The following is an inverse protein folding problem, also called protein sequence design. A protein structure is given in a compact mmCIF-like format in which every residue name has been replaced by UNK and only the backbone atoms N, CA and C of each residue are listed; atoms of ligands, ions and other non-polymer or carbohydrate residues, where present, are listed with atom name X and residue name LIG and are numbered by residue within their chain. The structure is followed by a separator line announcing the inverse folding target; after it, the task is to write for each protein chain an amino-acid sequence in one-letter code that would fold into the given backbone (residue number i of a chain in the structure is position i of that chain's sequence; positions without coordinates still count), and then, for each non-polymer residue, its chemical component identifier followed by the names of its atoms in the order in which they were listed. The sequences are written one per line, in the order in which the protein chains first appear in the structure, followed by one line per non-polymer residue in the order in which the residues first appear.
data_IF_978695031161
#
_entry.id   IF_978695031161
#
_cell.length_a   1.000
_cell.length_b   1.000
_cell.length_c   1.000
_cell.angle_alpha   90.00
_cell.angle_beta   90.00
_cell.angle_gamma   90.00
#
_symmetry.space_group_name_H-M   'P 1'
#
loop_
_entity.id
_entity.type
_entity.pdbx_description
1 polymer ?
#
# COMPACT_ATOMS: atom_id res chain seq x y z
N UNK A 1 -28.03 -24.17 8.65
CA UNK A 1 -26.99 -23.41 8.25
C UNK A 1 -28.47 -22.83 6.52
N UNK A 2 -28.05 -21.41 6.81
CA UNK A 2 -28.74 -20.90 5.56
C UNK A 2 -28.06 -21.40 3.80
N UNK A 3 -27.98 -22.17 3.07
CA UNK A 3 -27.48 -21.84 1.79
C UNK A 3 -26.60 -20.88 1.11
N UNK A 4 -27.12 -19.70 1.37
CA UNK A 4 -26.24 -18.17 1.12
C UNK A 4 -24.83 -18.42 1.87
N UNK A 5 -25.38 -19.21 3.42
CA UNK A 5 -23.80 -19.19 4.24
C UNK A 5 -22.88 -20.13 3.80
N UNK A 6 -23.27 -21.06 3.18
CA UNK A 6 -22.56 -22.49 3.06
C UNK A 6 -21.84 -21.84 1.50
N UNK A 7 -22.73 -21.24 0.08
CA UNK A 7 -21.71 -20.37 -0.58
C UNK A 7 -20.96 -19.47 -0.32
N UNK A 8 -21.23 -18.75 0.68
CA UNK A 8 -19.96 -17.76 1.17
C UNK A 8 -18.74 -18.02 1.93
N UNK A 9 -18.93 -19.58 2.78
CA UNK A 9 -17.86 -20.15 3.20
C UNK A 9 -16.95 -20.95 2.24
N UNK A 10 -17.62 -21.40 1.14
CA UNK A 10 -17.11 -21.54 -0.02
C UNK A 10 -16.25 -20.90 -1.25
N UNK A 11 -16.44 -19.42 -0.85
CA UNK A 11 -15.94 -18.47 -2.02
C UNK A 11 -14.92 -18.08 -1.17
N UNK A 12 -15.13 -18.12 0.19
CA UNK A 12 -13.78 -17.36 0.95
C UNK A 12 -12.95 -18.27 0.73
N UNK A 13 -12.64 -19.69 1.21
CA UNK A 13 -12.39 -20.68 1.07
C UNK A 13 -11.29 -20.94 -0.40
N UNK A 14 -11.99 -20.86 -0.98
CA UNK A 14 -11.43 -20.84 -2.86
C UNK A 14 -10.73 -19.65 -2.86
N UNK A 15 -11.23 -18.18 -2.22
CA UNK A 15 -10.03 -17.27 -2.34
C UNK A 15 -8.65 -17.19 -1.65
N UNK A 16 -9.33 -17.73 -0.38
CA UNK A 16 -8.05 -18.12 0.58
C UNK A 16 -6.84 -19.15 -0.59
N UNK A 17 -7.41 -19.96 -0.52
CA UNK A 17 -6.48 -20.90 -1.72
C UNK A 17 -5.73 -20.17 -2.34
N UNK A 18 -6.57 -19.19 -3.32
CA UNK A 18 -5.82 -18.79 -4.82
C UNK A 18 -4.95 -18.05 -4.42
N UNK A 19 -5.57 -16.84 -2.71
CA UNK A 19 -4.03 -16.23 -2.70
C UNK A 19 -2.80 -16.82 -1.92
N UNK A 20 -2.93 -17.67 -1.66
CA UNK A 20 -1.90 -18.89 -0.98
C UNK A 20 -0.89 -18.88 -2.05
N UNK A 21 -1.80 -19.89 -3.33
CA UNK A 21 -1.44 -20.42 -4.12
C UNK A 21 -0.19 -19.12 -5.42
N UNK A 22 -0.83 -17.94 -5.66
CA UNK A 22 -0.52 -16.83 -5.92
C UNK A 22 1.37 -16.39 -5.67
N UNK A 23 1.48 -16.75 -3.76
CA UNK A 23 2.77 -16.55 -3.23
C UNK A 23 2.83 -17.75 -2.91
N UNK A 24 3.25 -18.72 -4.19
CA UNK A 24 3.54 -20.29 -4.08
C UNK A 24 3.63 -20.69 -2.46
N UNK A 25 2.59 -20.64 -1.39
CA UNK A 25 2.59 -20.98 -0.22
C UNK A 25 2.28 -22.63 0.04
N UNK A 26 2.45 -23.25 0.89
CA UNK A 26 1.98 -24.63 1.21
C UNK A 26 1.02 -24.32 1.99
N UNK A 27 0.21 -25.25 2.34
CA UNK A 27 -0.92 -25.07 3.33
C UNK A 27 -0.48 -25.35 4.39
N UNK A 28 0.52 -25.80 4.93
CA UNK A 28 1.11 -26.01 5.79
C UNK A 28 1.91 -24.40 6.42
N UNK A 29 2.42 -23.61 5.66
CA UNK A 29 3.20 -22.31 5.98
C UNK A 29 1.69 -21.41 6.00
N UNK A 30 0.68 -21.46 5.52
CA UNK A 30 -0.46 -20.51 5.95
C UNK A 30 -1.30 -21.15 7.24
N UNK A 31 -1.07 -22.97 7.37
CA UNK A 31 -1.71 -22.99 8.65
C UNK A 31 -1.09 -22.61 9.99
N UNK A 32 0.43 -22.67 9.77
CA UNK A 32 0.97 -22.33 10.49
C UNK A 32 0.97 -21.11 11.04
N UNK A 33 0.81 -19.88 9.94
CA UNK A 33 0.84 -18.56 9.69
C UNK A 33 -0.93 -18.34 10.63
N UNK A 34 -1.84 -19.25 11.20
CA UNK A 34 -2.98 -19.26 11.38
C UNK A 34 -3.71 -20.13 12.68
N UNK A 35 -2.56 -20.59 13.04
CA UNK A 35 -2.54 -21.02 14.38
C UNK A 35 -3.10 -22.55 14.20
N UNK A 36 -3.45 -23.36 13.32
CA UNK A 36 -4.24 -24.10 13.00
C UNK A 36 -3.72 -25.54 12.21
N UNK A 37 -4.51 -26.80 12.29
CA UNK A 37 -4.01 -27.98 11.56
C UNK A 37 -3.79 -27.74 9.94
N UNK A 38 -3.00 -28.44 9.06
CA UNK A 38 -3.00 -28.14 7.87
C UNK A 38 -4.04 -29.09 7.25
N UNK A 39 -4.61 -30.28 7.88
CA UNK A 39 -5.82 -30.55 7.88
C UNK A 39 -7.46 -29.46 7.61
N UNK A 40 -7.28 -29.20 9.08
CA UNK A 40 -8.01 -28.06 9.14
C UNK A 40 -8.20 -26.98 8.36
N UNK A 41 -7.26 -26.35 8.18
CA UNK A 41 -6.74 -25.61 6.82
C UNK A 41 -7.37 -25.98 5.37
N UNK A 42 -6.78 -27.39 5.12
CA UNK A 42 -7.88 -28.16 3.75
C UNK A 42 -9.14 -28.09 3.75
N UNK A 43 -9.81 -28.10 5.11
CA UNK A 43 -11.46 -28.52 5.26
C UNK A 43 -11.90 -26.86 4.95
N UNK A 44 -11.32 -26.06 5.87
CA UNK A 44 -11.44 -24.61 5.47
C UNK A 44 -11.65 -23.59 3.88
N UNK A 45 -10.36 -24.06 3.08
CA UNK A 45 -10.23 -23.87 1.88
C UNK A 45 -10.75 -24.73 0.79
N UNK A 46 -12.41 -25.41 1.13
CA UNK A 46 -12.64 -26.56 0.95
C UNK A 46 -13.87 -26.16 1.12
N UNK A 47 -14.33 -24.97 1.80
CA UNK A 47 -15.82 -24.35 2.13
C UNK A 47 -16.15 -25.41 3.22
N UNK A 48 -15.16 -26.83 3.99
CA UNK A 48 -16.14 -27.40 5.07
C UNK A 48 -16.07 -26.66 6.44
N UNK A 49 -15.78 -25.56 6.74
CA UNK A 49 -15.70 -24.94 8.03
C UNK A 49 -15.51 -23.43 7.68
N UNK A 50 -15.14 -22.51 8.72
CA UNK A 50 -15.24 -21.13 8.81
C UNK A 50 -13.81 -20.94 9.27
N UNK A 51 -13.13 -19.31 8.99
CA UNK A 51 -12.85 -18.78 9.89
C UNK A 51 -12.69 -18.35 10.82
N UNK A 52 -12.18 -17.73 11.96
CA UNK A 52 -12.73 -16.46 12.60
C UNK A 52 -11.94 -15.17 12.42
N UNK A 53 -12.80 -14.46 13.04
CA UNK A 53 -12.83 -12.86 12.45
C UNK A 53 -11.06 -12.64 12.56
N UNK A 54 -10.53 -12.78 13.62
CA UNK A 54 -9.36 -12.94 14.06
C UNK A 54 -8.40 -13.77 12.92
N UNK A 55 -8.82 -14.57 12.52
CA UNK A 55 -7.94 -15.54 10.92
C UNK A 55 -8.00 -14.63 10.40
N UNK A 56 -9.54 -14.17 9.85
CA UNK A 56 -9.46 -13.51 8.65
C UNK A 56 -8.90 -12.29 8.31
N UNK A 57 -8.70 -11.52 9.18
CA UNK A 57 -7.50 -10.21 9.83
C UNK A 57 -6.19 -10.63 9.43
N UNK A 58 -5.98 -11.58 9.90
CA UNK A 58 -4.72 -12.09 9.99
C UNK A 58 -3.75 -12.61 8.51
N UNK A 59 -5.05 -12.95 7.67
CA UNK A 59 -5.14 -13.21 6.02
C UNK A 59 -4.91 -12.22 5.44
N UNK A 60 -6.10 -11.14 5.63
CA UNK A 60 -6.48 -9.56 4.78
C UNK A 60 -4.81 -9.06 5.32
N UNK A 61 -4.37 -8.68 6.21
CA UNK A 61 -2.91 -8.25 6.63
C UNK A 61 -1.71 -8.77 5.44
N UNK A 62 -1.72 -10.34 6.28
CA UNK A 62 -0.74 -11.09 5.39
C UNK A 62 -0.40 -10.62 3.96
N UNK A 63 -1.64 -11.11 3.23
CA UNK A 63 -1.67 -11.02 1.44
C UNK A 63 -1.53 -10.13 1.12
N UNK A 64 -1.95 -8.69 1.86
CA UNK A 64 -2.00 -7.42 2.08
C UNK A 64 -3.37 -7.38 1.18
N UNK A 65 -4.57 -7.61 1.39
CA UNK A 65 -5.92 -7.22 0.36
C UNK A 65 -7.34 -6.69 1.71
N UNK A 66 -7.51 -6.09 0.81
CA UNK A 66 -9.13 -5.27 1.37
C UNK A 66 -9.86 -6.36 2.18
N UNK A 67 -10.62 -5.66 3.07
CA UNK A 67 -11.74 -6.59 3.46
C UNK A 67 -12.80 -6.91 2.87
N UNK A 68 -13.25 -6.05 1.66
CA UNK A 68 -14.02 -6.16 0.76
C UNK A 68 -13.61 -7.21 -0.48
N UNK A 69 -12.68 -7.91 -0.41
CA UNK A 69 -12.01 -8.78 -1.51
C UNK A 69 -12.65 -9.80 -1.44
N UNK A 70 -13.98 -10.36 0.04
CA UNK A 70 -13.98 -11.75 -0.14
C UNK A 70 -15.50 -10.87 -0.26
N UNK A 71 -15.91 -9.87 -0.70
CA UNK A 71 -17.69 -9.79 -0.87
C UNK A 71 -18.48 -10.11 -2.10
N UNK A 72 -18.81 -10.96 -1.99
CA UNK A 72 -19.62 -11.45 -3.25
C UNK A 72 -20.05 -10.54 -4.54
N UNK A 73 -20.41 -9.49 -3.91
CA UNK A 73 -20.79 -8.11 -4.72
C UNK A 73 -20.51 -7.25 -5.01
N UNK A 74 -18.90 -7.65 -5.07
CA UNK A 74 -17.66 -6.34 -5.40
C UNK A 74 -18.25 -5.98 -6.90
N UNK A 75 -18.28 -4.61 -7.19
CA UNK A 75 -18.73 -4.39 -8.96
C UNK A 75 -17.42 -4.46 -8.88
N UNK A 76 -16.62 -4.95 -10.58
CA UNK A 76 -15.22 -5.18 -11.23
C UNK A 76 -14.99 -3.28 -11.38
N UNK A 77 -14.24 -3.14 -9.45
CA UNK A 77 -13.30 -1.83 -9.90
C UNK A 77 -12.55 -1.74 -10.45
N UNK A 78 -12.72 -1.45 -12.06
CA UNK A 78 -11.53 -1.78 -13.19
C UNK A 78 -10.55 -0.46 -12.53
N UNK A 79 -11.06 0.08 -12.07
CA UNK A 79 -10.12 1.25 -11.78
C UNK A 79 -8.70 0.95 -11.13
N UNK A 80 -9.62 0.75 -9.48
CA UNK A 80 -8.71 0.57 -8.52
C UNK A 80 -7.82 -1.21 -8.47
N UNK A 81 -8.45 -2.35 -8.91
CA UNK A 81 -8.05 -3.31 -9.44
C UNK A 81 -6.64 -3.35 -10.40
N UNK A 82 -6.84 -2.23 -11.46
CA UNK A 82 -6.02 -1.88 -12.77
C UNK A 82 -5.10 -1.10 -11.29
N UNK A 83 -4.92 -0.78 -10.48
CA UNK A 83 -4.07 0.36 -10.58
C UNK A 83 -3.11 -0.53 -9.18
N UNK A 84 -4.22 -2.03 -8.95
CA UNK A 84 -3.31 -2.95 -7.86
C UNK A 84 -2.36 -3.83 -8.87
N UNK A 85 -3.14 -4.21 -10.15
CA UNK A 85 -2.08 -4.77 -10.99
C UNK A 85 -1.00 -4.71 -11.46
N UNK A 86 -0.58 -2.94 -11.99
CA UNK A 86 0.21 -2.20 -12.39
C UNK A 86 0.97 -2.01 -11.06
N UNK A 87 0.53 -1.88 -10.09
CA UNK A 87 1.60 -1.52 -8.49
C UNK A 87 2.31 -2.51 -8.18
N UNK A 88 1.61 -4.31 -8.41
CA UNK A 88 2.59 -5.24 -8.11
C UNK A 88 3.70 -5.78 -9.47
N UNK A 89 3.09 -5.57 -10.40
CA UNK A 89 4.01 -5.53 -11.97
C UNK A 89 5.54 -4.51 -11.72
N UNK A 90 5.19 -3.64 -11.42
CA UNK A 90 6.04 -1.96 -11.33
C UNK A 90 6.66 -2.73 -9.20
N UNK A 91 6.46 -3.55 -8.64
CA UNK A 91 7.49 -3.71 -8.06
C UNK A 91 6.89 -4.09 -6.33
N UNK A 92 5.72 -3.40 -6.28
CA UNK A 92 5.16 -3.82 -4.73
C UNK A 92 4.38 -5.12 -5.31
N UNK A 93 5.12 -6.33 -5.29
CA UNK A 93 5.27 -7.50 -5.67
C UNK A 93 4.12 -8.34 -4.57
N UNK A 94 4.37 -7.61 -3.18
CA UNK A 94 3.21 -7.86 -2.09
C UNK A 94 2.03 -8.08 -2.84
N UNK A 95 1.35 -6.94 -3.48
CA UNK A 95 -0.04 -6.98 -3.95
C UNK A 95 -0.44 -7.75 -5.05
N UNK A 96 -1.64 -8.37 -4.62
CA UNK A 96 -2.53 -9.61 -5.70
C UNK A 96 -2.78 -9.33 -6.53
N UNK A 97 -2.01 -9.41 -8.18
CA UNK A 97 -3.01 -9.45 -8.92
C UNK A 97 -4.34 -10.57 -9.15
N UNK A 98 -5.09 -9.67 -9.83
CA UNK A 98 -6.63 -9.90 -10.10
C UNK A 98 -6.50 -10.59 -11.86
N UNK A 99 -6.46 -11.55 -12.17
CA UNK A 99 -6.08 -12.54 -13.28
C UNK A 99 -6.82 -12.07 -14.39
N UNK A 100 -7.90 -11.50 -14.04
CA UNK A 100 -9.25 -10.94 -14.89
C UNK A 100 -9.01 -10.06 -16.00
N UNK A 101 -8.09 -9.13 -15.29
CA UNK A 101 -8.10 -8.13 -16.02
C UNK A 101 -6.50 -7.70 -17.21
N UNK A 102 -7.05 -7.23 -17.71
CA UNK A 102 -5.81 -7.11 -19.20
C UNK A 102 -5.23 -5.29 -18.31
N UNK A 103 -3.67 -5.26 -18.89
CA UNK A 103 -3.10 -4.06 -18.63
C UNK A 103 -3.74 -2.97 -19.53
N UNK A 104 -4.06 -1.87 -18.33
CA UNK A 104 -4.46 -0.56 -19.17
C UNK A 104 -3.26 0.22 -19.80
N UNK A 105 -3.29 0.63 -20.83
CA UNK A 105 -2.21 1.90 -21.71
C UNK A 105 -2.05 3.07 -20.65
N UNK A 106 -3.11 3.47 -19.87
CA UNK A 106 -2.39 4.54 -19.08
C UNK A 106 -1.66 4.38 -17.83
N UNK A 107 -1.73 3.15 -17.67
CA UNK A 107 -0.60 2.79 -16.17
C UNK A 107 0.13 2.11 -16.69
N UNK A 108 1.04 1.87 -17.77
CA UNK A 108 2.25 1.44 -18.22
C UNK A 108 3.67 2.16 -16.98
N UNK A 109 4.39 1.94 -16.84
CA UNK A 109 5.72 2.01 -16.09
C UNK A 109 5.21 3.12 -14.31
N UNK A 110 6.08 2.74 -13.98
CA UNK A 110 5.96 3.45 -12.73
C UNK A 110 5.96 4.74 -12.42
N UNK A 111 5.81 5.90 -13.21
CA UNK A 111 5.65 7.32 -13.03
C UNK A 111 4.08 7.09 -13.07
N UNK A 112 3.45 6.27 -14.19
CA UNK A 112 2.06 6.68 -14.43
C UNK A 112 1.13 5.67 -13.26
N UNK A 113 1.76 4.58 -12.89
CA UNK A 113 1.45 3.51 -11.32
C UNK A 113 1.57 4.51 -10.46
N UNK A 114 2.13 5.65 -10.03
CA UNK A 114 2.58 6.11 -8.67
C UNK A 114 1.79 7.49 -8.71
N UNK A 115 1.63 8.03 -10.16
CA UNK A 115 0.82 9.33 -10.14
C UNK A 115 -0.99 8.24 -10.19
N UNK A 116 -1.49 7.40 -10.74
CA UNK A 116 -2.76 6.93 -10.27
C UNK A 116 -2.99 6.92 -8.68
N UNK A 117 -2.27 6.39 -8.52
CA UNK A 117 -2.48 5.76 -6.93
C UNK A 117 -2.13 6.60 -5.55
N UNK A 118 -1.59 7.68 -6.09
CA UNK A 118 -1.89 9.12 -5.33
C UNK A 118 -2.79 10.23 -5.43
N UNK A 119 -3.63 9.82 -7.16
CA UNK A 119 -4.71 10.85 -7.38
C UNK A 119 -5.85 10.33 -6.98
N UNK A 120 -5.97 8.79 -7.03
CA UNK A 120 -7.13 8.49 -7.19
C UNK A 120 -7.43 8.63 -5.53
N UNK A 121 -6.66 8.17 -4.15
CA UNK A 121 -6.16 7.53 -3.47
C UNK A 121 -7.11 6.96 -2.59
N UNK A 122 -7.95 5.94 -3.24
CA UNK A 122 -8.92 4.86 -2.88
C UNK A 122 -8.13 4.16 -2.01
N UNK A 123 -7.26 3.92 -1.83
CA UNK A 123 -6.82 2.66 -0.94
C UNK A 123 -5.16 3.01 0.12
N UNK A 124 -5.38 3.10 1.08
CA UNK A 124 -3.71 3.67 1.65
C UNK A 124 -3.14 2.43 2.04
N UNK A 125 -3.19 1.07 1.40
CA UNK A 125 -2.79 0.36 1.09
C UNK A 125 -2.03 0.31 -0.66
N UNK A 126 -2.70 0.82 -1.21
CA UNK A 126 -1.83 1.25 -2.54
C UNK A 126 -1.39 2.49 -2.68
N UNK A 127 -1.69 3.48 -1.90
CA UNK A 127 -0.55 4.55 -1.47
C UNK A 127 0.69 3.73 -1.03
N UNK A 128 0.62 3.28 0.17
CA UNK A 128 2.00 2.67 0.94
C UNK A 128 2.73 2.12 0.32
N UNK A 129 1.66 1.17 -1.20
CA UNK A 129 2.78 0.11 -1.99
C UNK A 129 3.72 1.00 -3.16
N UNK A 130 3.53 2.39 -3.43
CA UNK A 130 4.97 3.34 -4.10
C UNK A 130 6.04 3.48 -3.98
N UNK A 131 6.32 3.05 -2.23
CA UNK A 131 7.41 3.11 -1.49
C UNK A 131 8.25 2.20 -2.20
N UNK A 132 8.09 0.21 -2.53
CA UNK A 132 8.49 -0.62 -3.14
C UNK A 132 9.03 0.21 -4.77
N UNK A 133 8.01 0.56 -5.26
CA UNK A 133 7.95 1.03 -6.83
C UNK A 133 9.37 2.03 -6.89
N UNK A 134 9.19 2.84 -5.94
CA UNK A 134 10.00 4.24 -6.12
C UNK A 134 11.38 3.14 -5.75
N UNK A 135 11.78 2.66 -4.83
CA UNK A 135 12.68 2.28 -4.20
C UNK A 135 13.71 1.63 -5.33
N UNK A 136 12.58 0.80 -6.13
CA UNK A 136 12.83 -0.21 -7.67
C UNK A 136 13.55 0.43 -8.49
N UNK A 137 12.84 1.65 -8.76
CA UNK A 137 13.14 2.23 -10.03
C UNK A 137 13.53 3.57 -9.43
N UNK A 138 14.22 3.92 -8.28
CA UNK A 138 14.77 5.03 -8.17
C UNK A 138 16.07 5.81 -9.15
N UNK A 139 16.94 4.83 -9.81
CA UNK A 139 17.77 5.17 -10.47
C UNK A 139 16.91 5.39 -12.07
N UNK A 140 16.00 5.48 -12.48
CA UNK A 140 15.55 5.32 -13.70
C UNK A 140 14.07 6.91 -13.67
N UNK A 141 13.22 6.76 -12.45
CA UNK A 141 12.38 7.32 -12.05
C UNK A 141 12.91 8.75 -12.73
N UNK A 142 11.41 9.58 -13.49
CA UNK A 142 11.76 10.95 -13.65
C UNK A 142 11.12 11.68 -12.70
N UNK A 143 11.79 11.88 -11.64
CA UNK A 143 11.01 12.47 -10.35
C UNK A 143 11.01 13.65 -10.93
N UNK A 144 11.53 14.59 -11.51
CA UNK A 144 11.34 16.33 -11.51
C UNK A 144 9.67 16.08 -13.17
N UNK A 145 10.07 14.83 -13.89
CA UNK A 145 8.97 15.28 -14.44
C UNK A 145 7.86 14.82 -13.71
N UNK A 146 7.46 13.52 -13.28
CA UNK A 146 6.24 13.53 -12.45
C UNK A 146 5.76 14.16 -11.38
N UNK A 147 6.86 15.22 -10.48
CA UNK A 147 6.40 16.40 -9.73
C UNK A 147 6.08 17.56 -10.57
N UNK A 148 6.41 17.99 -11.85
CA UNK A 148 5.68 19.00 -12.53
C UNK A 148 4.26 18.39 -12.85
N UNK A 149 3.56 17.26 -13.32
CA UNK A 149 2.57 16.60 -13.17
C UNK A 149 1.66 16.89 -12.40
N UNK A 150 2.63 16.82 -11.03
CA UNK A 150 1.49 16.78 -9.81
C UNK A 150 0.91 18.23 -9.33
N UNK A 151 2.13 19.37 -9.67
CA UNK A 151 2.08 20.74 -9.84
C UNK A 151 0.97 21.33 -10.86
N UNK A 152 0.69 20.43 -11.89
CA UNK A 152 0.05 20.91 -12.83
C UNK A 152 -1.33 20.66 -12.44
N UNK A 153 -1.46 19.60 -11.11
CA UNK A 153 -2.88 19.05 -10.79
C UNK A 153 -2.88 19.77 -9.49
N UNK A 154 -1.87 20.45 -9.09
CA UNK A 154 -2.25 21.03 -7.56
C UNK A 154 -1.99 20.19 -6.27
N UNK A 155 -1.72 19.08 -6.69
CA UNK A 155 -1.16 17.86 -5.65
C UNK A 155 -0.05 17.86 -5.48
N UNK A 156 0.80 18.39 -5.58
CA UNK A 156 2.57 18.09 -5.30
C UNK A 156 3.19 18.17 -3.78
N UNK A 157 1.97 18.36 -3.01
CA UNK A 157 2.05 18.33 -1.74
C UNK A 157 2.08 16.72 -1.45
N UNK A 158 1.22 16.00 -2.16
CA UNK A 158 1.18 14.27 -2.11
C UNK A 158 2.08 13.81 -2.60
N UNK A 159 2.74 14.02 -3.49
CA UNK A 159 3.69 13.61 -4.14
C UNK A 159 5.21 13.97 -3.19
N UNK A 160 5.28 14.79 -2.89
CA UNK A 160 6.34 15.84 -1.91
C UNK A 160 6.04 14.49 -0.18
N UNK A 161 4.98 14.75 0.10
CA UNK A 161 4.67 13.73 1.35
C UNK A 161 5.27 12.46 1.69
N UNK A 162 4.68 11.74 0.13
CA UNK A 162 4.27 10.24 -0.48
C UNK A 162 6.34 10.24 -0.39
N UNK A 163 6.98 10.89 -1.27
CA UNK A 163 8.38 10.84 -0.98
C UNK A 163 9.06 10.58 0.01
N UNK A 164 8.47 11.85 1.03
CA UNK A 164 9.30 12.00 2.33
C UNK A 164 9.03 10.57 3.53
N UNK A 165 7.91 10.04 2.92
CA UNK A 165 7.71 8.98 3.93
C UNK A 165 8.14 7.53 3.21
N UNK A 166 8.61 7.61 1.62
CA UNK A 166 8.99 6.97 1.30
C UNK A 166 10.63 6.39 1.80
N UNK A 167 11.70 7.81 2.05
CA UNK A 167 12.65 8.09 2.28
C UNK A 167 12.99 7.75 3.51
N UNK A 168 12.29 8.35 4.72
CA UNK A 168 11.92 7.73 6.47
C UNK A 168 11.62 6.19 6.18
N UNK A 169 10.98 5.53 5.68
CA UNK A 169 10.84 3.63 5.76
C UNK A 169 12.09 3.32 5.22
N UNK A 170 12.34 4.01 4.01
CA UNK A 170 13.80 3.21 3.71
C UNK A 170 15.20 3.62 4.51
N UNK A 171 15.38 4.49 5.44
CA UNK A 171 16.49 4.96 6.99
C UNK A 171 16.11 3.65 7.45
N UNK A 172 14.47 3.54 8.02
CA UNK A 172 13.88 2.56 9.14
C UNK A 172 14.16 1.14 8.29
N UNK A 173 14.05 0.79 7.50
CA UNK A 173 14.41 -0.57 6.75
C UNK A 173 15.73 -0.89 7.16
N UNK A 174 17.14 0.18 6.85
CA UNK A 174 18.39 0.05 6.63
C UNK A 174 18.54 0.29 7.73
N UNK A 175 18.31 0.56 8.66
CA UNK A 175 18.67 0.25 10.41
C UNK A 175 18.35 -1.37 10.92
N UNK A 176 17.49 -1.97 10.24
CA UNK A 176 17.41 -3.43 10.49
C UNK A 176 18.47 -4.39 10.12
N UNK A 177 18.62 -5.45 10.03
CA UNK A 177 19.66 -6.64 9.83
C UNK A 177 18.82 -7.16 8.35
N UNK A 178 19.35 -6.24 7.24
CA UNK A 178 19.01 -6.37 5.75
C UNK A 178 20.27 -7.22 5.16
N UNK A 179 19.82 -8.35 4.37
CA UNK A 179 20.62 -8.88 3.57
C UNK A 179 21.10 -7.75 2.72
N UNK A 180 22.59 -8.45 2.02
CA UNK A 180 23.64 -7.52 1.46
C UNK A 180 23.20 -6.59 0.42
N UNK A 181 21.87 -7.13 -0.74
CA UNK A 181 21.56 -6.90 -1.87
C UNK A 181 20.72 -6.12 -1.71
N UNK A 182 19.81 -6.37 -0.55
CA UNK A 182 18.40 -4.64 -0.61
C UNK A 182 18.91 -3.94 0.68
N UNK A 183 20.14 -3.69 1.18
CA UNK A 183 20.88 -3.10 1.94
C UNK A 183 21.60 -2.26 0.48
N UNK A 184 22.11 -2.86 -0.07
CA UNK A 184 22.79 -1.95 -1.30
C UNK A 184 21.71 -1.22 -1.92
N UNK A 185 20.67 -1.73 -2.36
CA UNK A 185 19.25 -1.23 -3.23
C UNK A 185 19.24 -0.06 -2.71
N UNK A 186 18.25 0.03 -0.84
CA UNK A 186 17.28 0.56 -0.54
C UNK A 186 19.25 1.99 -0.46
N UNK A 187 19.60 1.48 0.44
CA UNK A 187 21.04 2.63 0.00
C UNK A 187 21.31 4.07 -1.27
N UNK A 188 21.36 2.78 -2.50
CA UNK A 188 21.42 3.40 -3.60
C UNK A 188 19.86 4.31 -3.90
N UNK A 189 18.65 3.59 -3.68
CA UNK A 189 17.43 4.70 -3.62
C UNK A 189 17.38 5.52 -2.68
N UNK A 190 17.77 5.39 -1.44
CA UNK A 190 17.75 6.72 -0.25
C UNK A 190 18.89 7.69 -0.83
N UNK A 191 19.99 7.63 -1.63
CA UNK A 191 20.76 8.42 -1.82
C UNK A 191 20.33 9.31 -3.01
N UNK A 192 19.61 8.49 -4.00
CA UNK A 192 18.91 9.68 -4.96
C UNK A 192 18.03 10.38 -5.09
N UNK A 193 16.94 9.51 -4.06
CA UNK A 193 15.51 9.93 -3.71
C UNK A 193 16.08 11.58 -2.63
N UNK A 194 16.91 11.19 -1.59
CA UNK A 194 17.37 12.12 -1.14
C UNK A 194 17.98 13.83 -1.72
N UNK A 195 19.30 13.48 -2.94
CA UNK A 195 19.47 14.34 -3.54
C UNK A 195 18.69 15.25 -4.65
N UNK A 196 17.73 14.45 -4.97
CA UNK A 196 16.29 15.36 -5.63
C UNK A 196 15.70 15.81 -4.68
N UNK A 197 15.41 15.28 -3.62
CA UNK A 197 13.97 16.12 -2.64
C UNK A 197 14.69 16.79 -1.49
N UNK A 198 15.93 16.54 -1.12
CA UNK A 198 16.18 17.83 -0.04
C UNK A 198 16.21 19.26 -0.92
N UNK A 199 16.32 20.08 -1.32
CA UNK A 199 15.69 21.47 -1.55
C UNK A 199 14.39 21.81 -1.18
N UNK A 200 13.21 20.79 -1.27
CA UNK A 200 12.28 20.98 -1.31
C UNK A 200 12.00 20.56 0.09
N UNK A 201 12.36 19.41 0.86
CA UNK A 201 12.47 19.42 2.57
C UNK A 201 12.97 20.82 3.46
N UNK A 202 14.01 21.80 2.87
CA UNK A 202 13.98 22.96 3.14
C UNK A 202 13.24 23.99 3.08
N UNK A 203 13.00 24.31 1.94
CA UNK A 203 11.62 24.98 1.71
C UNK A 203 10.51 25.39 1.81
N UNK A 204 10.10 23.66 2.16
CA UNK A 204 8.77 22.74 3.10
C UNK A 204 8.62 23.60 4.57
N UNK A 205 9.58 24.22 4.93
CA UNK A 205 9.40 24.85 6.43
C UNK A 205 7.96 25.31 6.36
N UNK A 206 6.98 25.11 7.55
CA UNK A 206 5.73 25.93 7.14
C UNK A 206 6.09 27.38 7.70
N UNK A 207 5.49 28.24 6.87
CA UNK A 207 5.20 29.26 6.39
C UNK A 207 3.72 29.73 7.28
N UNK A 208 3.62 29.30 8.35
CA UNK A 208 2.26 29.21 9.12
C UNK A 208 2.08 30.77 8.72
N UNK A 209 1.20 31.15 7.51
CA UNK A 209 0.55 32.70 7.53
C UNK A 209 -0.39 32.55 8.47
N UNK A 210 -0.50 32.75 9.82
CA UNK A 210 -1.77 32.79 10.52
C UNK A 210 -3.10 33.18 10.01
N UNK A 211 -2.99 33.88 8.88
CA UNK A 211 -4.34 34.70 8.80
C UNK A 211 -4.63 33.81 7.48
N UNK A 212 -4.36 32.53 7.17
CA UNK A 212 -4.92 31.56 5.99
C UNK A 212 -4.72 30.42 6.08
N UNK A 213 -5.89 29.48 7.05
CA UNK A 213 -5.22 27.93 7.27
C UNK A 213 -5.46 27.26 6.16
N UNK A 214 -3.74 26.78 5.76
CA UNK A 214 -3.79 26.06 4.92
C UNK A 214 -5.14 24.75 4.54
N UNK A 215 -5.40 25.12 3.18
CA UNK A 215 -6.24 23.84 2.73
C UNK A 215 -6.23 22.40 3.09
N UNK A 216 -6.03 21.62 3.66
CA UNK A 216 -5.73 20.45 4.27
C UNK A 216 -5.98 19.58 3.70
N UNK A 217 -5.33 19.17 3.24
CA UNK A 217 -5.57 18.05 1.85
C UNK A 217 -5.78 16.57 2.85
N UNK A 218 -6.81 16.13 2.53
CA UNK A 218 -7.17 14.87 3.05
C UNK A 218 -7.32 13.64 2.13
N UNK A 219 -5.99 12.95 3.14
CA UNK A 219 -5.43 11.90 1.73
C UNK A 219 -5.79 10.45 2.69
N UNK A 220 -6.63 10.23 3.27
CA UNK A 220 -7.21 8.92 3.80
C UNK A 220 -8.88 8.59 3.72
N UNK A 221 -9.40 7.12 2.69
CA UNK A 221 -10.57 7.10 2.27
C UNK A 221 -11.27 6.93 3.40
N UNK A 222 -10.37 6.45 4.93
CA UNK A 222 -11.10 6.02 5.96
C UNK A 222 -11.24 7.26 7.12
N UNK A 223 -11.26 8.47 6.79
CA UNK A 223 -11.58 9.62 7.70
C UNK A 223 -12.68 9.50 6.77
N UNK A 224 -13.80 9.09 7.00
CA UNK A 224 -15.69 9.73 7.04
C UNK A 224 -16.28 10.68 7.54
N UNK A 225 -15.88 10.61 8.59
CA UNK A 225 -16.64 11.75 10.01
C UNK A 225 -15.83 12.84 9.88
N UNK A 226 -16.14 14.04 10.83
CA UNK A 226 -15.87 15.08 11.39
C UNK A 226 -14.81 15.31 12.11
N UNK A 227 -15.79 14.38 12.92
CA UNK A 227 -14.77 14.15 14.36
C UNK A 227 -13.99 12.79 14.16
N UNK A 228 -13.20 12.10 13.36
CA UNK A 228 -12.35 10.90 12.75
C UNK A 228 -11.34 12.34 11.97
N UNK A 229 -11.46 13.63 11.43
CA UNK A 229 -10.78 14.51 10.73
C UNK A 229 -10.18 15.29 11.67
N UNK A 230 -11.06 15.83 12.99
CA UNK A 230 -10.37 16.31 13.79
C UNK A 230 -9.42 15.72 14.64
N UNK A 231 -9.75 14.34 15.19
CA UNK A 231 -8.81 13.61 15.70
C UNK A 231 -7.23 13.37 15.02
N UNK A 232 -7.87 12.96 13.82
CA UNK A 232 -6.43 12.85 12.82
C UNK A 232 -5.75 14.06 12.75
N UNK A 233 -6.15 15.28 12.89
CA UNK A 233 -5.63 16.42 12.94
C UNK A 233 -4.30 16.99 14.25
N UNK A 234 -4.80 16.42 15.43
CA UNK A 234 -4.47 16.09 16.23
C UNK A 234 -3.32 15.61 16.68
N UNK A 235 -3.28 14.26 15.76
CA UNK A 235 -2.21 13.10 15.74
C UNK A 235 -1.08 12.73 14.98
N UNK A 236 -1.41 14.29 13.48
CA UNK A 236 -0.76 13.81 12.51
C UNK A 236 0.90 14.10 12.61
N UNK A 237 1.68 13.12 12.08
CA UNK A 237 3.06 12.88 11.71
C UNK A 237 3.43 13.89 11.44
N UNK A 238 5.01 14.36 11.94
CA UNK A 238 5.98 15.58 11.08
C UNK A 238 5.72 15.99 9.71
N UNK A 239 5.94 14.57 9.18
CA UNK A 239 6.04 14.27 8.01
C UNK A 239 4.83 15.07 7.01
N UNK A 240 3.34 14.62 7.78
CA UNK A 240 2.31 15.07 6.93
C UNK A 240 1.74 16.69 7.51
N UNK A 241 2.25 17.14 8.81
CA UNK A 241 2.27 18.42 9.12
C UNK A 241 3.08 19.20 8.46
N UNK A 242 4.34 18.93 7.81
CA UNK A 242 5.25 19.49 6.91
C UNK A 242 4.45 19.47 5.59
N UNK A 243 3.85 18.68 5.06
CA UNK A 243 3.02 18.96 3.77
C UNK A 243 1.61 19.10 3.73
N UNK A 244 0.87 19.57 4.59
CA UNK A 244 -0.38 19.79 5.10
C UNK A 244 -1.14 18.57 4.63
N UNK A 245 -0.89 17.66 4.63
CA UNK A 245 -1.57 16.61 4.25
C UNK A 245 -2.24 15.61 5.95
N UNK A 246 -3.48 15.57 5.75
CA UNK A 246 -4.26 14.85 7.26
C UNK A 246 -4.48 13.40 6.79
N UNK A 247 -3.74 12.90 6.74
CA UNK A 247 -3.96 10.92 6.96
C UNK A 247 -3.49 10.34 8.25
N UNK A 248 -3.95 9.49 8.41
CA UNK A 248 -3.39 8.28 9.64
C UNK A 248 -2.07 7.44 9.02
N UNK A 249 -1.42 7.58 7.34
CA UNK A 249 -0.65 6.85 6.79
C UNK A 249 0.55 7.31 7.70
N UNK A 250 1.44 6.63 7.39
CA UNK A 250 2.87 6.96 8.37
C UNK A 250 4.07 6.23 7.55
N UNK A 251 5.41 6.70 8.09
CA UNK A 251 6.51 6.00 7.31
C UNK A 251 6.40 5.03 8.04
N UNK A 252 6.01 4.04 8.88
CA UNK A 252 6.26 3.03 9.33
C UNK A 252 5.18 2.05 8.57
N UNK A 253 3.79 2.52 7.49
CA UNK A 253 3.06 1.61 7.01
C UNK A 253 3.94 1.57 5.32
N UNK A 254 4.89 2.35 4.98
CA UNK A 254 5.56 2.49 3.77
C UNK A 254 6.54 1.21 4.38
N UNK A 255 7.22 1.53 5.21
CA UNK A 255 8.48 0.59 5.73
C UNK A 255 7.87 -1.18 5.91
N UNK A 256 6.56 -1.06 6.23
CA UNK A 256 5.66 -2.61 6.17
C UNK A 256 5.12 -3.14 4.60
N UNK A 257 5.18 -2.17 3.57
CA UNK A 257 5.04 -2.25 2.54
C UNK A 257 6.27 -2.59 2.12
N UNK A 258 7.52 -1.78 1.81
CA UNK A 258 8.73 -1.91 1.97
C UNK A 258 9.24 -3.72 2.16
N UNK A 259 9.29 -3.64 3.51
CA UNK A 259 9.48 -5.45 3.94
C UNK A 259 8.16 -6.49 3.15
N UNK A 260 7.24 -6.18 3.06
CA UNK A 260 6.26 -7.31 2.30
C UNK A 260 6.77 -7.78 1.14
N UNK A 261 6.94 -6.36 0.37
CA UNK A 261 7.60 -6.56 -1.14
C UNK A 261 8.70 -6.88 -1.34
N UNK A 262 9.63 -7.51 -0.46
CA UNK A 262 11.02 -8.13 -0.56
C UNK A 262 10.41 -9.65 -0.15
N UNK A 263 9.60 -10.04 0.44
CA UNK A 263 8.93 -11.08 0.45
C UNK A 263 9.78 -12.18 1.93
N UNK A 264 10.36 -11.72 2.73
CA UNK A 264 10.95 -12.03 3.99
C UNK A 264 10.37 -12.59 5.67
N UNK A 265 8.70 -12.95 4.95
CA UNK A 265 8.17 -13.99 6.21
C UNK A 265 7.85 -14.93 5.30
#
# INVERSE_FOLDING_TARGET
MTEQTQTLRFNIGAQIRKLRQKRRWSQTRLATLLGISQNYLSLLERGRGSFTAEQLLTILRHFNVPIDYFSPNKPPSRVEDQIQNALAREGASHLVESSELLPSESLKGASNTIREALVSAESSRQITAIAPIIATHAGRLNLNRLHNEFITLGLENRLRWAIDNTLEALKLESSQALPREWRLKYRRASTIIEAYFAPWRILARPTINPEQPQASDVLDPDITSTESLDQVRTELSPISKRWGIVTRIEADDFAQALKAARGTD
#
